data_IF_704256718054
#
_entry.id   IF_704256718054
#
_cell.length_a   1.000
_cell.length_b   1.000
_cell.length_c   1.000
_cell.angle_alpha   90.00
_cell.angle_beta   90.00
_cell.angle_gamma   90.00
#
_symmetry.space_group_name_H-M   'P 1'
#
loop_
_entity.id
_entity.type
_entity.pdbx_description
1 polymer ?
#
# COMPACT_ATOMS: atom_id res chain seq x y z
N UNK A 1 -27.45 8.75 -5.65
CA UNK A 1 -26.99 7.97 -4.97
C UNK A 1 -25.46 7.86 -4.85
N UNK A 2 -24.81 7.89 -3.85
CA UNK A 2 -23.12 7.92 -3.85
C UNK A 2 -22.71 6.94 -4.50
N UNK A 3 -21.46 7.22 -5.28
CA UNK A 3 -20.87 6.02 -5.71
C UNK A 3 -20.19 5.36 -5.38
N UNK A 4 -20.45 4.32 -5.18
CA UNK A 4 -19.52 3.39 -4.12
C UNK A 4 -18.35 3.44 -4.66
N UNK A 5 -17.08 3.41 -4.30
CA UNK A 5 -15.76 3.01 -5.14
C UNK A 5 -15.62 1.34 -4.69
N UNK A 6 -15.13 0.76 -6.27
CA UNK A 6 -14.47 -0.56 -5.71
C UNK A 6 -13.55 -0.44 -5.19
N UNK A 7 -13.08 -1.58 -4.78
CA UNK A 7 -11.79 -2.07 -3.98
C UNK A 7 -10.55 -1.75 -4.48
N UNK A 8 -10.62 -2.31 -6.11
CA UNK A 8 -9.40 -1.55 -7.11
C UNK A 8 -9.49 0.01 -7.59
N UNK A 9 -10.52 0.43 -7.50
CA UNK A 9 -10.33 1.87 -7.64
C UNK A 9 -10.13 2.96 -6.25
N UNK A 10 -10.11 1.98 -5.24
CA UNK A 10 -9.40 2.70 -3.88
C UNK A 10 -8.01 2.49 -4.16
N UNK A 11 -7.59 1.48 -4.12
CA UNK A 11 -6.14 0.93 -4.62
C UNK A 11 -5.33 2.00 -5.50
N UNK A 12 -5.84 1.73 -6.91
CA UNK A 12 -5.44 2.74 -8.13
C UNK A 12 -5.32 4.20 -7.49
N UNK A 13 -6.51 4.82 -6.59
CA UNK A 13 -6.30 6.27 -6.00
C UNK A 13 -5.30 6.21 -4.98
N UNK A 14 -4.96 5.43 -4.20
CA UNK A 14 -4.27 5.57 -3.12
C UNK A 14 -2.62 5.27 -3.68
N UNK A 15 -2.58 4.19 -4.80
CA UNK A 15 -1.35 4.62 -5.44
C UNK A 15 -0.86 5.98 -6.56
N UNK A 16 -1.83 6.56 -6.95
CA UNK A 16 -1.64 7.62 -7.72
C UNK A 16 -1.26 8.67 -6.31
N UNK A 17 -2.25 8.76 -5.42
CA UNK A 17 -1.65 9.46 -4.17
C UNK A 17 -0.30 9.90 -3.38
N UNK A 18 0.01 8.39 -4.19
CA UNK A 18 1.75 7.92 -3.45
C UNK A 18 2.30 8.60 -4.03
N UNK A 19 2.42 8.03 -5.15
CA UNK A 19 3.49 8.33 -6.27
C UNK A 19 3.23 9.96 -6.63
N UNK A 20 2.15 10.88 -6.65
CA UNK A 20 2.16 12.56 -6.44
C UNK A 20 3.04 13.26 -5.02
N UNK A 21 2.99 12.45 -4.20
CA UNK A 21 3.52 12.84 -3.33
C UNK A 21 4.95 12.02 -2.93
N UNK A 22 5.92 11.71 -4.31
CA UNK A 22 6.91 11.40 -5.01
C UNK A 22 7.05 9.92 -4.21
N UNK A 23 6.66 9.32 -3.76
CA UNK A 23 7.05 7.56 -3.69
C UNK A 23 7.20 7.08 -5.20
N UNK A 24 8.49 5.79 -4.95
CA UNK A 24 8.88 5.91 -5.94
C UNK A 24 8.39 4.24 -6.79
N UNK A 25 8.17 3.91 -7.80
CA UNK A 25 8.05 2.59 -8.40
C UNK A 25 6.86 2.05 -7.89
N UNK A 26 5.94 2.80 -7.42
CA UNK A 26 4.80 2.50 -7.21
C UNK A 26 3.74 1.30 -7.83
N UNK A 27 3.39 0.34 -7.51
CA UNK A 27 3.07 -0.77 -8.13
C UNK A 27 1.54 -1.43 -7.27
N UNK A 28 0.53 -1.91 -8.17
CA UNK A 28 -0.68 -2.56 -7.28
C UNK A 28 -0.87 -3.69 -7.77
N UNK A 29 -1.41 -4.25 -7.21
CA UNK A 29 -0.92 -5.94 -7.20
C UNK A 29 -2.67 -6.91 -7.07
N UNK A 30 -3.24 -6.76 -8.07
CA UNK A 30 -4.82 -7.64 -7.46
C UNK A 30 -4.15 -9.50 -7.17
N UNK A 31 -4.24 -9.59 -5.65
CA UNK A 31 -3.81 -11.18 -4.91
C UNK A 31 -5.00 -11.34 -4.92
N UNK A 32 -6.36 -11.16 -5.37
CA UNK A 32 -7.71 -11.63 -4.54
C UNK A 32 -7.60 -13.06 -4.63
N UNK A 33 -7.16 -13.66 -5.62
CA UNK A 33 -7.44 -15.05 -5.85
C UNK A 33 -5.90 -15.76 -5.38
N UNK A 34 -5.26 -15.03 -5.11
CA UNK A 34 -3.93 -16.11 -3.97
C UNK A 34 -4.48 -16.11 -2.32
N UNK A 35 -5.16 -14.99 -2.00
CA UNK A 35 -5.73 -15.27 -0.58
C UNK A 35 -7.24 -15.20 -0.68
N UNK A 36 -7.51 -15.09 1.00
CA UNK A 36 -8.68 -14.36 1.46
C UNK A 36 -9.36 -13.47 2.55
N UNK A 37 -7.63 -12.79 2.45
CA UNK A 37 -7.75 -11.86 3.22
C UNK A 37 -7.44 -10.23 3.06
N UNK A 38 -7.08 -10.27 1.74
CA UNK A 38 -6.86 -8.99 0.95
C UNK A 38 -7.22 -9.52 -0.40
N UNK A 39 -7.81 -7.84 -0.60
CA UNK A 39 -8.15 -8.54 -2.80
C UNK A 39 -6.57 -7.37 -3.55
N UNK A 40 -5.74 -6.24 -2.74
CA UNK A 40 -4.95 -5.88 -3.40
C UNK A 40 -3.85 -5.40 -2.79
N UNK A 41 -3.04 -5.30 -3.13
CA UNK A 41 -1.56 -5.08 -2.54
C UNK A 41 -0.99 -3.67 -3.28
N UNK A 42 -0.65 -2.74 -3.01
CA UNK A 42 -0.56 -1.14 -2.75
C UNK A 42 1.39 -0.92 -2.41
N UNK A 43 1.69 -1.21 -3.02
CA UNK A 43 3.53 -1.32 -2.86
C UNK A 43 4.12 -0.13 -3.54
N UNK A 44 5.00 0.87 -2.50
CA UNK A 44 5.74 1.90 -2.90
C UNK A 44 6.84 2.38 -2.25
N UNK A 45 8.10 2.52 -2.77
CA UNK A 45 9.19 2.63 -2.25
C UNK A 45 9.53 4.30 -2.09
N UNK A 46 9.77 4.38 -0.70
CA UNK A 46 10.28 5.74 0.21
C UNK A 46 11.37 5.97 0.73
N UNK A 47 11.98 7.17 1.05
CA UNK A 47 13.27 7.79 0.81
C UNK A 47 13.79 7.62 2.79
N UNK A 48 12.77 7.97 3.42
CA UNK A 48 12.60 8.41 4.74
C UNK A 48 12.23 8.33 5.51
N UNK A 49 12.20 8.77 7.13
CA UNK A 49 11.07 8.07 7.72
C UNK A 49 10.39 9.58 7.87
N UNK A 50 11.19 10.68 7.33
CA UNK A 50 9.93 11.84 7.10
C UNK A 50 8.96 11.53 6.41
N UNK A 51 9.79 11.27 5.48
CA UNK A 51 8.83 10.62 4.18
C UNK A 51 7.99 9.81 4.36
N UNK A 52 7.78 8.53 5.17
CA UNK A 52 7.06 7.49 5.20
C UNK A 52 5.99 8.12 6.68
N UNK A 53 6.13 8.27 7.28
CA UNK A 53 5.51 9.54 8.04
C UNK A 53 4.33 10.57 7.49
N UNK A 54 4.95 11.32 6.51
CA UNK A 54 4.14 12.15 5.46
C UNK A 54 2.73 10.96 4.71
N UNK A 55 3.36 9.95 4.34
CA UNK A 55 2.55 9.09 3.24
C UNK A 55 1.67 8.52 4.16
N UNK A 56 1.65 8.13 5.38
CA UNK A 56 1.10 7.38 5.96
C UNK A 56 0.14 8.09 6.26
N UNK A 57 0.08 9.47 6.85
CA UNK A 57 -1.10 10.60 7.61
C UNK A 57 -2.28 10.35 6.45
N UNK A 58 -1.32 10.78 5.07
CA UNK A 58 -1.79 10.84 3.61
C UNK A 58 -2.73 9.65 3.39
N UNK A 59 -2.84 8.56 3.80
CA UNK A 59 -3.40 7.10 3.74
C UNK A 59 -4.45 7.33 4.35
N UNK A 60 -3.75 7.60 6.01
CA UNK A 60 -4.67 7.59 6.94
C UNK A 60 -5.96 8.48 6.58
N UNK A 61 -5.57 9.56 6.36
CA UNK A 61 -6.76 10.57 6.01
C UNK A 61 -7.50 10.26 4.54
N UNK A 62 -6.96 9.64 3.32
CA UNK A 62 -7.40 8.98 2.33
C UNK A 62 -8.77 7.87 3.13
N UNK A 63 -8.59 7.15 4.22
CA UNK A 63 -9.15 6.07 4.94
C UNK A 63 -10.08 6.41 5.28
N UNK A 64 -9.91 7.63 6.21
CA UNK A 64 -11.10 8.67 7.04
C UNK A 64 -12.54 9.30 5.90
N UNK A 65 -11.53 9.85 4.78
CA UNK A 65 -12.69 10.32 3.75
C UNK A 65 -13.53 9.57 3.17
N UNK A 66 -12.81 8.28 3.03
CA UNK A 66 -13.68 7.36 2.03
C UNK A 66 -14.32 6.22 2.75
N UNK A 67 -14.44 6.42 4.18
CA UNK A 67 -15.28 5.31 5.31
C UNK A 67 -15.18 4.46 4.95
N UNK A 68 -13.37 4.50 5.22
CA UNK A 68 -13.17 3.14 5.34
C UNK A 68 -12.16 3.13 6.82
N UNK A 69 -11.29 1.78 6.97
CA UNK A 69 -10.97 1.31 8.61
C UNK A 69 -9.40 0.76 8.75
N UNK A 70 -8.92 1.25 9.42
CA UNK A 70 -7.51 0.76 9.39
C UNK A 70 -7.39 -0.22 10.20
N UNK A 71 -7.52 -1.61 9.77
CA UNK A 71 -7.27 -2.93 10.76
C UNK A 71 -6.04 -3.29 11.43
N UNK A 72 -4.92 -2.84 10.86
CA UNK A 72 -3.51 -3.58 11.18
C UNK A 72 -2.50 -2.42 11.04
N UNK A 73 -1.60 -1.59 11.25
CA UNK A 73 -0.33 -1.24 11.13
C UNK A 73 0.82 -1.86 11.94
N UNK A 74 2.00 -1.92 10.72
CA UNK A 74 2.58 -2.68 11.46
C UNK A 74 4.48 -1.92 10.48
N UNK A 75 5.24 -2.18 11.56
CA UNK A 75 7.04 -1.92 11.39
C UNK A 75 7.99 -2.81 10.87
N UNK A 76 8.50 -3.48 10.33
CA UNK A 76 9.23 -4.23 10.18
C UNK A 76 10.68 -4.57 10.63
N UNK A 77 11.15 -2.85 10.55
CA UNK A 77 12.66 -2.63 10.74
C UNK A 77 12.39 -2.08 12.32
N UNK A 78 13.41 -2.16 13.22
CA UNK A 78 14.23 -1.58 13.87
C UNK A 78 14.01 -0.08 14.33
N UNK A 79 14.63 0.52 13.14
CA UNK A 79 14.17 1.84 12.56
C UNK A 79 12.85 2.52 12.53
N UNK A 80 12.27 1.51 11.90
CA UNK A 80 10.42 1.51 11.42
C UNK A 80 10.18 2.24 10.34
N UNK A 81 11.35 2.14 9.64
CA UNK A 81 11.34 3.01 8.09
C UNK A 81 11.13 2.23 7.34
N UNK A 82 11.67 1.03 7.39
CA UNK A 82 12.13 0.13 6.26
C UNK A 82 11.18 -0.61 5.48
N UNK A 83 10.20 -0.99 6.36
CA UNK A 83 8.74 -1.69 5.53
C UNK A 83 7.98 -1.03 6.79
N UNK A 84 6.91 -0.45 6.16
CA UNK A 84 5.45 0.36 6.72
C UNK A 84 4.28 -0.92 6.05
N UNK A 85 3.30 -1.25 7.37
CA UNK A 85 2.32 -2.04 6.34
C UNK A 85 1.30 -1.67 6.84
N UNK A 86 -0.08 -0.83 6.03
CA UNK A 86 -1.35 -0.34 6.54
C UNK A 86 -2.05 -1.23 6.01
N UNK A 87 -3.07 -2.18 7.03
CA UNK A 87 -4.25 -3.04 6.12
C UNK A 87 -5.05 -2.06 6.57
N UNK A 88 -5.84 -2.17 5.47
CA UNK A 88 -7.24 -1.20 5.10
C UNK A 88 -8.56 -2.10 5.33
N UNK A 89 -8.26 -3.61 4.99
CA UNK A 89 -9.00 -4.95 4.77
C UNK A 89 -8.87 -5.25 3.24
N UNK A 90 -9.86 -5.00 2.65
CA UNK A 90 -9.71 -5.00 1.06
C UNK A 90 -8.38 -4.32 0.25
N UNK A 91 -7.76 -4.07 1.03
CA UNK A 91 -5.98 -3.37 0.40
C UNK A 91 -5.23 -3.47 1.30
N UNK A 92 -4.03 -3.82 1.17
CA UNK A 92 -3.01 -3.43 1.79
C UNK A 92 -2.04 -2.63 1.24
N UNK A 93 -1.75 -1.28 1.97
CA UNK A 93 -0.52 -0.29 1.47
C UNK A 93 1.01 -0.97 2.17
N UNK A 94 2.14 -1.02 1.22
CA UNK A 94 3.00 -1.54 1.55
C UNK A 94 4.10 -0.26 1.40
N UNK A 95 4.99 0.61 2.51
CA UNK A 95 5.48 1.43 2.27
C UNK A 95 7.09 1.14 2.61
N UNK A 96 7.86 0.79 1.46
CA UNK A 96 9.16 0.04 1.91
C UNK A 96 10.47 1.25 1.41
N UNK A 97 11.57 0.74 1.72
CA UNK A 97 12.79 1.22 1.61
C UNK A 97 13.09 0.38 0.07
N UNK A 98 13.80 1.28 -0.28
CA UNK A 98 14.68 0.18 -1.87
C UNK A 98 15.45 -0.85 -1.22
N UNK A 99 15.94 -0.90 -0.17
CA UNK A 99 16.43 -2.52 0.32
C UNK A 99 15.69 -3.20 0.91
N UNK A 100 14.70 -2.61 1.41
CA UNK A 100 13.89 -3.85 2.25
C UNK A 100 12.64 -4.75 0.82
N UNK A 101 12.39 -3.65 -0.20
CA UNK A 101 11.97 -4.24 -1.43
C UNK A 101 12.49 -4.96 -1.85
N UNK A 102 14.12 -4.66 -2.57
CA UNK A 102 14.64 -5.61 -2.80
C UNK A 102 14.90 -7.12 -2.32
N UNK A 103 15.04 -6.83 -0.79
CA UNK A 103 15.38 -8.09 -0.02
C UNK A 103 14.16 -9.15 0.03
N UNK A 104 12.97 -8.28 -0.08
CA UNK A 104 11.70 -9.31 0.47
C UNK A 104 10.98 -9.25 -0.93
N UNK A 105 11.17 -8.73 -2.13
CA UNK A 105 10.69 -8.99 -2.86
C UNK A 105 9.09 -9.49 -3.11
N UNK A 106 8.31 -9.23 -2.86
CA UNK A 106 6.99 -9.04 -2.85
C UNK A 106 6.16 -9.28 -4.08
N UNK A 107 6.53 -8.52 -4.89
CA UNK A 107 6.29 -8.51 -6.44
C UNK A 107 6.49 -10.37 -6.94
N UNK A 108 7.77 -11.01 -6.82
CA UNK A 108 8.05 -11.90 -7.11
C UNK A 108 7.14 -13.03 -6.31
N UNK A 109 7.10 -12.64 -4.58
CA UNK A 109 6.53 -13.51 -3.93
C UNK A 109 5.30 -13.67 -4.23
N UNK A 110 3.73 -12.93 -4.88
CA UNK A 110 3.27 -12.79 -5.25
C UNK A 110 2.92 -12.32 -7.15
N UNK A 111 3.99 -13.07 -7.64
CA UNK A 111 4.08 -12.75 -9.14
C UNK A 111 2.22 -13.77 -9.62
N UNK A 112 2.15 -14.91 -9.09
CA UNK A 112 0.72 -15.22 -9.50
C UNK A 112 -0.43 -13.97 -9.56
N UNK A 113 -0.51 -13.10 -9.10
CA UNK A 113 -1.75 -11.92 -8.78
C UNK A 113 -1.28 -11.10 -10.12
N UNK A 114 -2.12 -10.13 -10.63
CA UNK A 114 -2.09 -9.47 -11.98
C UNK A 114 -1.92 -7.85 -11.39
N UNK A 115 -0.43 -7.70 -11.85
CA UNK A 115 -0.31 -6.33 -12.04
C UNK A 115 -0.80 -5.17 -12.60
N UNK A 116 -2.06 -4.38 -11.75
CA UNK A 116 -2.66 -3.54 -12.50
C UNK A 116 -1.93 -1.91 -12.82
N UNK A 117 -0.82 -2.04 -12.18
CA UNK A 117 0.14 -0.97 -12.22
C UNK A 117 1.61 -1.10 -11.89
#
# INVERSE_FOLDING_TARGET
MADVKSAQDKAMEIAQMLEDSKAENVSVIDVSELNSWTDYFVIATIHSSAHWQGLAKQVKDYVKENDMEIHVTHNKAASGDDWNLIDIGSVVVHLMSADAREFYDLEKLWHGGKKLR
#
